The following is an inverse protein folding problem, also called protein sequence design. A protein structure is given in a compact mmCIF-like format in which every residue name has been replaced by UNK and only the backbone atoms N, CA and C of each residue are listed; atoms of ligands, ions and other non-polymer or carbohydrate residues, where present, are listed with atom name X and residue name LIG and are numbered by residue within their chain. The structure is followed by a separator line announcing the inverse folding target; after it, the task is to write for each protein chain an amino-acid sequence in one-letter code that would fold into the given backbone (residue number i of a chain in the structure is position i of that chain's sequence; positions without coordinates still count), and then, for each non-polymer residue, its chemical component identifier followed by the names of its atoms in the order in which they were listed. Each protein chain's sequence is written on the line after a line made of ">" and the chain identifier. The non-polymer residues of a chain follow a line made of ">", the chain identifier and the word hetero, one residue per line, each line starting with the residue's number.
data_IF_303272970469
#
_entry.id   IF_303272970469
#
_cell.length_a   1.000
_cell.length_b   1.000
_cell.length_c   1.000
_cell.angle_alpha   90.00
_cell.angle_beta   90.00
_cell.angle_gamma   90.00
#
_symmetry.space_group_name_H-M   'P 1'
#
loop_
_entity.id
_entity.type
_entity.pdbx_description
1 polymer ?
#
# COMPACT_ATOMS: atom_id res chain seq x y z
N UNK A 1 7.84 43.48 -38.56
CA UNK A 1 6.24 43.89 -37.80
C UNK A 1 5.94 43.11 -36.61
N UNK A 2 6.51 44.06 -35.66
CA UNK A 2 6.83 43.70 -34.08
C UNK A 2 5.84 42.98 -33.79
N UNK A 3 6.04 41.68 -32.91
CA UNK A 3 5.16 40.79 -32.29
C UNK A 3 5.38 41.49 -30.85
N UNK A 4 4.35 41.76 -29.95
CA UNK A 4 3.71 42.29 -28.73
C UNK A 4 3.35 41.31 -27.76
N UNK A 5 4.84 41.41 -26.70
CA UNK A 5 3.93 40.40 -25.68
C UNK A 5 3.51 40.80 -24.88
N UNK A 6 2.44 40.42 -24.76
CA UNK A 6 1.83 40.79 -23.53
C UNK A 6 1.92 40.28 -22.18
N UNK A 7 2.48 41.11 -21.94
CA UNK A 7 2.87 40.71 -19.99
C UNK A 7 1.46 40.94 -19.10
N UNK A 8 1.34 39.47 -18.81
CA UNK A 8 0.26 39.11 -17.52
C UNK A 8 0.62 39.00 -16.15
N UNK A 9 0.33 40.56 -15.55
CA UNK A 9 1.08 40.56 -14.28
C UNK A 9 0.72 38.90 -13.18
N UNK A 10 1.35 39.02 -12.76
CA UNK A 10 1.86 38.01 -11.19
C UNK A 10 1.13 38.73 -10.22
N UNK A 11 -0.49 38.45 -9.75
CA UNK A 11 -1.13 38.87 -8.86
C UNK A 11 -0.99 37.40 -7.95
N UNK A 12 -0.16 38.27 -7.08
CA UNK A 12 0.59 37.32 -5.64
C UNK A 12 -0.63 37.10 -4.85
N UNK A 13 -1.35 35.95 -4.88
CA UNK A 13 -2.84 35.97 -3.82
C UNK A 13 -1.61 35.81 -2.60
N UNK A 14 -1.24 36.88 -1.68
CA UNK A 14 -0.67 36.72 -0.13
C UNK A 14 -1.69 35.69 1.06
N UNK A 15 -1.72 34.32 0.62
CA UNK A 15 -2.36 34.18 1.59
C UNK A 15 -1.81 34.13 3.23
N UNK A 16 -2.09 34.77 4.18
CA UNK A 16 -2.29 35.68 5.30
C UNK A 16 -2.04 33.64 5.80
N UNK A 17 -0.94 33.20 5.86
CA UNK A 17 -0.50 32.64 7.05
C UNK A 17 -1.07 32.17 8.20
N UNK A 18 -2.35 31.97 8.36
CA UNK A 18 -2.80 31.86 10.43
C UNK A 18 -1.84 31.05 10.69
N UNK A 19 -0.71 31.46 11.70
CA UNK A 19 0.01 30.88 12.37
C UNK A 19 -0.59 29.29 13.05
N UNK A 20 0.38 28.62 13.35
CA UNK A 20 -0.51 26.95 13.88
C UNK A 20 -0.88 27.93 15.16
N UNK A 21 -2.84 27.32 15.36
CA UNK A 21 -3.63 28.02 16.62
C UNK A 21 -2.49 27.41 17.84
N UNK A 22 -2.43 27.73 19.02
CA UNK A 22 -2.16 27.04 20.11
C UNK A 22 -2.44 26.21 20.39
N UNK A 23 -2.29 24.26 20.02
CA UNK A 23 -2.96 23.40 20.52
C UNK A 23 -3.29 23.90 22.41
N UNK A 24 -4.19 24.21 22.76
CA UNK A 24 -4.55 23.70 24.33
C UNK A 24 -4.06 22.36 24.91
N UNK A 25 -3.41 22.79 25.88
CA UNK A 25 -2.76 21.55 26.57
C UNK A 25 -4.30 20.79 27.11
N UNK A 26 -4.10 19.26 27.43
CA UNK A 26 -5.26 18.82 27.50
C UNK A 26 -5.55 18.87 29.28
N UNK A 27 -6.83 18.28 29.25
CA UNK A 27 -7.05 18.71 30.84
C UNK A 27 -7.26 16.83 31.13
N UNK A 28 -6.39 16.43 32.05
CA UNK A 28 -6.49 15.06 32.28
C UNK A 28 -7.17 14.87 33.83
N UNK A 29 -6.87 15.89 34.40
CA UNK A 29 -7.67 15.78 36.10
C UNK A 29 -8.94 16.27 36.17
N UNK A 30 -9.53 15.10 36.90
CA UNK A 30 -11.05 15.93 37.18
C UNK A 30 -10.47 16.53 38.73
N UNK A 31 -11.39 16.95 39.46
CA UNK A 31 -11.86 17.55 40.80
C UNK A 31 -10.80 16.60 41.93
N UNK A 32 -11.09 15.33 41.40
CA UNK A 32 -10.22 14.61 42.74
C UNK A 32 -9.12 14.38 42.98
N UNK A 33 -8.90 14.25 41.11
CA UNK A 33 -7.13 14.03 40.84
C UNK A 33 -6.59 14.74 40.97
N UNK A 34 -6.75 16.21 41.09
CA UNK A 34 -6.36 17.80 41.68
C UNK A 34 -5.99 17.59 43.06
N UNK A 35 -6.48 16.86 43.65
CA UNK A 35 -6.55 16.21 45.29
C UNK A 35 -5.21 15.76 45.24
N UNK A 36 -4.80 15.04 44.52
CA UNK A 36 -3.75 13.75 44.81
C UNK A 36 -2.32 13.96 43.32
N UNK A 37 -2.71 15.34 42.80
CA UNK A 37 -1.95 15.44 41.95
C UNK A 37 -0.33 15.32 42.49
N UNK A 38 0.09 15.81 43.10
CA UNK A 38 1.43 15.66 44.09
C UNK A 38 1.99 14.02 43.94
N UNK A 39 0.90 13.53 44.30
CA UNK A 39 1.97 12.05 43.98
C UNK A 39 1.30 11.35 42.66
N UNK A 40 0.65 11.80 41.76
CA UNK A 40 0.34 11.82 40.54
C UNK A 40 1.52 11.95 39.11
N UNK A 41 1.33 13.33 40.04
CA UNK A 41 3.10 14.17 39.32
C UNK A 41 5.08 13.08 39.65
N UNK A 42 4.37 12.78 40.55
CA UNK A 42 5.71 11.80 41.18
C UNK A 42 5.76 10.37 40.19
N UNK A 43 4.38 9.55 40.32
CA UNK A 43 4.59 8.52 39.28
C UNK A 43 4.63 8.86 37.81
N UNK A 44 4.24 9.90 37.28
CA UNK A 44 4.42 10.52 35.70
C UNK A 44 6.09 10.86 35.78
N UNK A 45 6.75 11.26 36.50
CA UNK A 45 8.10 11.19 36.51
C UNK A 45 8.59 10.27 36.68
N UNK A 46 8.74 9.30 37.30
CA UNK A 46 9.35 7.92 37.44
C UNK A 46 9.04 7.72 35.57
N UNK A 47 8.08 7.45 34.97
CA UNK A 47 7.33 7.28 33.70
C UNK A 47 8.52 7.60 32.92
N UNK A 48 8.45 9.15 32.37
CA UNK A 48 8.63 9.97 31.87
C UNK A 48 10.49 9.66 32.04
N UNK A 49 11.11 9.18 33.15
CA UNK A 49 12.75 8.77 33.48
C UNK A 49 12.55 7.71 32.81
N UNK A 50 11.84 6.50 31.71
CA UNK A 50 12.08 5.61 31.40
C UNK A 50 11.77 4.48 32.30
N UNK A 51 11.41 4.57 33.63
CA UNK A 51 11.45 3.93 35.04
C UNK A 51 10.31 3.01 35.23
N UNK A 52 9.64 2.48 33.99
CA UNK A 52 8.46 1.74 33.55
C UNK A 52 8.04 0.74 34.69
N UNK A 53 8.81 -0.19 35.17
CA UNK A 53 8.41 -1.39 36.42
C UNK A 53 8.27 -0.07 37.48
N UNK A 54 8.84 0.59 37.95
CA UNK A 54 9.26 1.77 39.46
C UNK A 54 7.02 2.75 38.68
N UNK A 55 7.49 3.07 38.01
CA UNK A 55 6.08 3.64 37.41
C UNK A 55 4.73 2.63 37.66
N UNK A 56 4.91 1.56 36.99
CA UNK A 56 3.62 1.06 36.71
C UNK A 56 3.27 0.57 38.57
N UNK A 57 4.21 0.53 39.53
CA UNK A 57 3.70 0.10 40.74
C UNK A 57 3.28 1.60 41.51
N UNK A 58 4.02 2.43 40.79
CA UNK A 58 3.60 3.93 41.64
C UNK A 58 1.91 3.90 41.43
N UNK A 59 1.85 3.90 40.06
CA UNK A 59 0.31 4.23 39.63
C UNK A 59 -0.33 2.67 40.56
N UNK A 60 0.06 1.55 40.58
CA UNK A 60 -0.89 0.83 40.69
C UNK A 60 -0.80 0.81 42.77
N UNK A 61 -0.38 0.99 43.10
CA UNK A 61 -0.34 1.83 44.60
C UNK A 61 -1.11 2.94 44.84
N UNK A 62 -1.29 3.77 43.68
CA UNK A 62 -2.34 5.12 43.94
C UNK A 62 -3.49 4.25 43.84
N UNK A 63 -3.84 3.51 42.99
CA UNK A 63 -5.20 2.86 42.42
C UNK A 63 -5.59 2.58 43.79
N UNK A 64 -4.76 1.47 44.80
CA UNK A 64 -4.83 0.88 45.61
C UNK A 64 -5.45 1.79 46.66
N UNK A 65 -5.18 2.87 46.83
CA UNK A 65 -5.42 3.92 47.76
C UNK A 65 -6.57 4.98 47.42
N UNK A 66 -6.66 5.03 46.08
CA UNK A 66 -7.74 6.30 45.27
C UNK A 66 -8.17 5.15 44.18
N UNK A 67 -8.96 4.18 44.04
CA UNK A 67 -9.86 3.04 43.46
C UNK A 67 -10.54 4.25 42.22
N UNK A 68 -10.62 5.40 42.74
CA UNK A 68 -11.65 6.60 41.65
C UNK A 68 -10.91 7.25 40.80
N UNK A 69 -9.79 6.87 41.02
CA UNK A 69 -8.78 8.04 40.46
C UNK A 69 -8.66 7.31 38.58
N UNK A 70 -9.07 8.23 37.81
CA UNK A 70 -9.20 8.36 35.94
C UNK A 70 -7.55 8.55 35.81
N UNK A 71 -7.04 9.10 36.51
CA UNK A 71 -5.53 9.97 35.80
C UNK A 71 -4.91 8.44 36.56
N UNK A 72 -4.78 8.13 37.56
CA UNK A 72 -3.72 6.99 38.25
C UNK A 72 -4.14 5.25 37.11
N UNK A 73 -5.72 5.22 37.15
CA UNK A 73 -5.58 4.37 35.60
C UNK A 73 -4.68 4.25 34.89
N UNK A 74 -4.95 5.60 34.18
CA UNK A 74 -4.09 6.08 32.66
C UNK A 74 -3.15 5.93 32.66
N UNK A 75 -2.89 6.30 34.08
CA UNK A 75 -1.37 6.43 34.38
C UNK A 75 -0.32 5.02 34.36
N UNK A 76 -1.51 4.01 34.64
CA UNK A 76 -0.89 2.30 34.87
C UNK A 76 -1.15 2.20 33.41
N UNK A 77 -2.11 2.35 32.63
CA UNK A 77 -2.04 1.80 31.02
C UNK A 77 -0.80 2.16 30.46
N UNK A 78 -0.44 3.25 30.62
CA UNK A 78 0.90 3.93 30.13
C UNK A 78 2.12 3.43 30.56
N UNK A 79 2.24 3.29 31.53
CA UNK A 79 3.50 2.34 32.21
C UNK A 79 3.72 1.00 32.21
N UNK A 80 2.09 0.15 31.51
CA UNK A 80 2.54 -1.00 31.07
C UNK A 80 2.43 -1.28 29.62
N UNK A 81 2.36 -0.49 28.72
CA UNK A 81 2.39 0.42 27.36
C UNK A 81 3.57 0.43 27.41
N UNK A 82 4.24 1.05 28.46
CA UNK A 82 5.88 1.30 27.66
C UNK A 82 6.76 0.30 28.36
N UNK A 83 6.47 -0.81 29.56
CA UNK A 83 6.56 -1.88 29.73
C UNK A 83 6.52 -2.65 28.56
N UNK A 84 5.75 -2.80 27.88
CA UNK A 84 5.31 -4.25 27.26
C UNK A 84 6.20 -3.83 25.80
N UNK A 85 6.20 -1.98 25.78
CA UNK A 85 7.88 -1.54 24.18
C UNK A 85 8.71 -2.35 24.82
N UNK A 86 9.18 -2.07 26.17
CA UNK A 86 10.79 -2.60 26.66
C UNK A 86 10.82 -3.75 26.65
N UNK A 87 9.71 -4.95 26.76
CA UNK A 87 9.81 -6.19 26.92
C UNK A 87 9.43 -6.85 25.84
N UNK A 88 9.38 -6.53 24.81
CA UNK A 88 8.59 -6.90 23.63
C UNK A 88 7.62 -8.37 23.78
N UNK A 89 6.80 -7.13 24.98
CA UNK A 89 6.07 -8.45 24.85
C UNK A 89 4.45 -8.28 24.62
N UNK A 90 3.38 -9.15 23.80
CA UNK A 90 2.28 -9.04 23.25
C UNK A 90 0.96 -9.44 24.55
N UNK A 91 1.70 -10.03 25.10
CA UNK A 91 0.91 -10.50 26.79
C UNK A 91 0.66 -8.97 27.78
N UNK A 92 1.75 -8.41 27.73
CA UNK A 92 1.70 -7.68 28.49
C UNK A 92 0.96 -5.84 27.75
N UNK A 93 1.01 -6.01 26.49
CA UNK A 93 0.27 -5.02 25.66
C UNK A 93 -0.79 -5.46 25.59
N UNK A 94 -1.56 -6.68 25.72
CA UNK A 94 -3.17 -7.00 25.71
C UNK A 94 -3.45 -6.44 27.30
N UNK A 95 -2.42 -6.54 28.49
CA UNK A 95 -2.93 -6.01 29.37
C UNK A 95 -2.98 -4.60 30.21
N UNK A 96 -2.42 -3.81 28.90
CA UNK A 96 -2.32 -1.96 28.67
C UNK A 96 -3.20 -1.48 27.87
N UNK A 97 -4.00 -2.46 27.14
CA UNK A 97 -5.37 -2.39 26.12
C UNK A 97 -6.35 -2.44 26.68
N UNK A 98 -6.43 -3.57 27.92
CA UNK A 98 -7.71 -3.92 28.71
C UNK A 98 -7.87 -2.47 29.56
N UNK A 99 -6.49 -1.90 30.30
CA UNK A 99 -6.36 -0.78 31.18
C UNK A 99 -7.15 0.75 30.61
N UNK A 100 -6.53 0.48 29.36
CA UNK A 100 -6.97 1.39 28.54
C UNK A 100 -8.26 2.32 28.31
N UNK A 101 -9.13 0.57 28.11
CA UNK A 101 -10.46 0.81 28.40
C UNK A 101 -11.53 0.92 29.46
N UNK A 102 -10.48 0.17 30.79
CA UNK A 102 -11.20 0.76 31.69
C UNK A 102 -11.40 2.54 32.60
N UNK A 103 -10.12 2.65 31.81
CA UNK A 103 -10.45 4.42 31.98
C UNK A 103 -11.74 4.89 31.71
N UNK A 104 -12.36 4.47 30.66
CA UNK A 104 -13.65 5.40 30.24
C UNK A 104 -14.75 4.90 31.33
N UNK A 105 -14.56 3.71 32.12
CA UNK A 105 -15.47 3.12 32.80
C UNK A 105 -15.51 4.20 34.37
N UNK A 106 -14.27 5.04 34.45
CA UNK A 106 -14.14 5.20 35.59
C UNK A 106 -14.80 6.25 35.72
N UNK A 107 -15.06 6.62 38.00
CA UNK A 107 -16.03 7.95 38.18
C UNK A 107 -15.45 9.19 37.36
N UNK A 108 -16.44 10.16 36.59
CA UNK A 108 -15.94 11.48 36.57
C UNK A 108 -14.63 11.49 35.51
N UNK A 109 -14.22 10.96 34.64
CA UNK A 109 -12.95 11.27 33.98
C UNK A 109 -13.22 12.08 32.68
N UNK A 110 -12.29 13.30 32.83
CA UNK A 110 -12.50 14.15 31.76
C UNK A 110 -12.36 14.11 30.59
N UNK A 111 -12.89 14.63 29.12
CA UNK A 111 -12.92 13.88 27.90
C UNK A 111 -11.70 13.88 27.36
N UNK A 112 -10.76 14.98 27.94
CA UNK A 112 -9.61 14.64 27.28
C UNK A 112 -8.77 13.30 27.54
N UNK A 113 -9.09 13.15 28.27
CA UNK A 113 -8.37 11.45 28.89
C UNK A 113 -8.72 10.49 28.81
N UNK A 114 -10.46 10.72 28.05
CA UNK A 114 -10.91 9.47 27.74
C UNK A 114 -10.42 9.31 26.62
N UNK A 115 -10.50 10.21 25.35
CA UNK A 115 -10.04 10.50 24.32
C UNK A 115 -8.48 10.11 24.32
N UNK A 116 -7.66 10.40 24.98
CA UNK A 116 -6.21 10.22 25.12
C UNK A 116 -6.16 8.21 24.93
N UNK A 117 -7.23 7.59 25.97
CA UNK A 117 -6.94 6.59 26.56
C UNK A 117 -7.52 5.52 25.30
N UNK A 118 -8.73 5.51 24.67
CA UNK A 118 -9.54 4.81 23.87
C UNK A 118 -8.62 5.54 22.24
N UNK A 119 -8.06 5.83 21.94
CA UNK A 119 -7.31 6.23 20.85
C UNK A 119 -5.96 5.28 20.96
N UNK A 120 -5.52 5.38 22.48
CA UNK A 120 -4.34 4.33 22.04
C UNK A 120 -4.69 3.05 22.10
N UNK A 121 -6.07 3.18 22.97
CA UNK A 121 -6.40 1.33 23.24
C UNK A 121 -6.82 1.06 21.83
N UNK A 122 -7.06 1.88 20.96
CA UNK A 122 -7.77 1.48 19.50
C UNK A 122 -5.90 1.44 18.44
N UNK A 123 -5.28 2.10 18.44
CA UNK A 123 -3.98 2.03 18.13
C UNK A 123 -3.46 1.06 18.29
N UNK A 124 -3.13 0.44 19.53
CA UNK A 124 -2.41 -0.85 20.12
C UNK A 124 -3.11 -2.29 19.93
N UNK A 125 -4.44 -1.99 19.59
CA UNK A 125 -5.29 -3.56 19.10
C UNK A 125 -5.16 -3.52 17.86
N UNK A 126 -4.81 -2.44 16.65
CA UNK A 126 -4.45 -2.39 15.09
C UNK A 126 -3.19 -2.69 15.02
N UNK A 127 -1.78 -1.96 16.07
CA UNK A 127 -0.81 -3.13 16.11
C UNK A 127 -0.21 -3.95 16.48
N UNK A 128 -1.43 -5.14 17.10
CA UNK A 128 -1.32 -6.32 17.40
C UNK A 128 -1.97 -7.10 16.36
N UNK A 129 -2.56 -6.15 15.09
CA UNK A 129 -3.63 -6.80 14.02
C UNK A 129 -5.05 -7.47 14.83
N UNK A 130 -5.48 -7.06 16.14
CA UNK A 130 -6.74 -6.94 16.53
C UNK A 130 -7.77 -5.10 15.35
N UNK A 131 -7.74 -5.66 14.21
CA UNK A 131 -8.37 -4.68 13.43
C UNK A 131 -9.78 -3.78 13.47
N UNK A 132 -10.85 -5.34 13.57
CA UNK A 132 -12.06 -5.41 13.92
C UNK A 132 -12.82 -4.53 15.28
N UNK A 133 -11.92 -5.10 16.57
CA UNK A 133 -11.71 -4.11 17.90
C UNK A 133 -10.95 -2.73 17.75
N UNK A 134 -10.22 -2.73 17.06
CA UNK A 134 -9.61 -1.36 16.62
C UNK A 134 -10.80 -0.12 16.46
N UNK A 135 -11.36 -0.57 15.18
CA UNK A 135 -12.91 -0.45 14.55
C UNK A 135 -13.76 0.15 15.70
N UNK A 136 -14.45 -0.54 16.76
CA UNK A 136 -15.40 -1.11 17.81
C UNK A 136 -14.80 -0.01 18.59
N UNK A 137 -13.62 0.30 18.64
CA UNK A 137 -13.18 1.20 19.63
C UNK A 137 -13.29 2.30 18.94
N UNK A 138 -13.41 2.95 18.23
CA UNK A 138 -12.57 3.90 17.37
C UNK A 138 -14.23 4.14 17.03
N UNK A 139 -15.18 3.51 16.93
CA UNK A 139 -16.86 3.86 16.67
C UNK A 139 -17.17 4.68 18.23
N UNK A 140 -16.40 4.00 19.15
CA UNK A 140 -17.18 3.97 20.62
C UNK A 140 -16.96 5.91 20.71
N UNK A 141 -15.82 6.08 20.21
CA UNK A 141 -15.41 7.62 20.42
C UNK A 141 -15.66 8.17 19.39
N UNK A 142 -16.15 7.84 18.45
CA UNK A 142 -16.84 8.74 17.12
C UNK A 142 -18.90 9.14 17.99
N UNK A 143 -18.70 8.19 18.61
CA UNK A 143 -19.90 7.73 19.27
C UNK A 143 -20.20 8.91 20.43
N UNK A 144 -19.25 9.36 20.81
CA UNK A 144 -19.41 10.30 22.06
C UNK A 144 -19.13 11.29 21.67
N UNK A 145 -18.20 11.37 20.63
CA UNK A 145 -17.29 13.25 19.99
C UNK A 145 -17.94 13.04 18.62
N UNK A 146 -18.79 12.93 18.10
CA UNK A 146 -19.14 13.18 16.77
C UNK A 146 -18.87 14.46 16.20
N UNK A 147 -18.14 15.24 16.43
CA UNK A 147 -17.64 16.45 15.76
C UNK A 147 -16.40 16.41 15.59
N UNK A 148 -15.71 15.12 16.09
CA UNK A 148 -14.00 15.26 15.98
C UNK A 148 -13.85 15.01 15.28
N UNK A 149 -13.30 15.56 14.16
CA UNK A 149 -12.89 15.15 12.88
C UNK A 149 -11.96 13.83 13.00
N UNK A 150 -10.87 14.52 13.49
CA UNK A 150 -9.86 13.34 13.36
C UNK A 150 -9.99 12.19 14.22
N UNK A 151 -10.78 11.81 14.82
CA UNK A 151 -11.42 10.54 15.27
C UNK A 151 -12.20 10.06 13.72
N UNK A 152 -13.14 10.22 13.24
CA UNK A 152 -13.81 10.25 12.14
C UNK A 152 -12.80 9.30 11.48
N UNK A 153 -11.37 10.33 10.65
CA UNK A 153 -10.17 10.18 9.50
C UNK A 153 -9.64 8.84 10.42
N UNK A 154 -9.75 8.54 11.47
CA UNK A 154 -8.95 7.14 12.21
C UNK A 154 -10.11 6.01 12.08
N UNK A 155 -11.25 6.25 11.96
CA UNK A 155 -12.19 5.47 11.65
C UNK A 155 -12.31 4.90 10.65
N UNK A 156 -12.17 5.67 9.69
CA UNK A 156 -12.30 5.87 8.42
C UNK A 156 -10.78 4.68 7.67
N UNK A 157 -10.16 4.58 8.13
CA UNK A 157 -8.31 4.45 7.74
C UNK A 157 -8.80 3.05 8.74
N UNK A 158 -9.34 2.92 9.79
CA UNK A 158 -9.79 1.51 10.20
C UNK A 158 -11.02 0.70 9.33
N UNK A 159 -11.74 0.89 8.81
CA UNK A 159 -12.43 0.55 7.63
C UNK A 159 -11.27 -0.17 6.46
N UNK A 160 -10.78 0.96 6.19
CA UNK A 160 -9.83 0.77 4.81
C UNK A 160 -8.80 -0.78 5.17
N UNK A 161 -8.27 -0.44 6.15
CA UNK A 161 -7.89 -1.92 7.21
C UNK A 161 -8.43 -3.70 6.85
N UNK A 162 -9.72 -3.16 6.71
CA UNK A 162 -10.79 -4.08 7.52
C UNK A 162 -10.76 -4.58 5.95
N UNK A 163 -10.52 -4.07 4.87
CA UNK A 163 -10.87 -4.01 3.75
C UNK A 163 -12.11 -3.32 3.35
N UNK A 164 -13.23 -2.96 3.95
CA UNK A 164 -14.44 -2.38 4.09
C UNK A 164 -14.30 -0.74 3.45
N UNK A 165 -14.17 -0.97 2.39
CA UNK A 165 -14.37 0.29 1.54
C UNK A 165 -15.28 1.40 1.51
N UNK A 166 -16.94 0.46 1.81
CA UNK A 166 -18.27 1.17 1.81
C UNK A 166 -18.13 1.99 2.88
N UNK A 167 -17.89 1.50 4.26
CA UNK A 167 -18.06 2.36 5.44
C UNK A 167 -17.26 3.09 5.37
N UNK A 168 -15.87 2.68 4.61
CA UNK A 168 -14.67 3.87 4.87
C UNK A 168 -15.24 4.99 4.06
N UNK A 169 -15.77 5.16 2.83
CA UNK A 169 -16.24 5.92 1.79
C UNK A 169 -17.21 7.36 2.70
N UNK A 170 -18.95 5.91 3.25
CA UNK A 170 -19.51 7.40 4.19
C UNK A 170 -18.70 7.61 5.41
N UNK A 171 -17.57 7.18 6.52
CA UNK A 171 -16.92 7.99 7.28
C UNK A 171 -16.40 9.32 6.41
N UNK A 172 -15.91 9.20 5.55
CA UNK A 172 -15.40 10.26 4.78
C UNK A 172 -16.39 11.56 4.01
N UNK A 173 -17.56 10.63 4.01
CA UNK A 173 -18.53 11.61 3.00
C UNK A 173 -18.79 12.29 4.50
N UNK A 174 -19.08 11.82 5.63
CA UNK A 174 -19.32 12.91 7.11
C UNK A 174 -18.24 14.18 7.12
N UNK A 175 -17.09 13.54 7.48
CA UNK A 175 -16.16 14.40 7.51
C UNK A 175 -16.29 15.39 6.49
N UNK A 176 -16.22 15.37 4.72
CA UNK A 176 -16.30 16.61 3.80
C UNK A 176 -17.93 17.53 4.50
N UNK A 177 -18.68 16.55 4.84
CA UNK A 177 -19.92 17.76 5.07
C UNK A 177 -19.70 18.71 6.26
N UNK A 178 -18.76 17.85 7.09
CA UNK A 178 -18.63 18.62 8.04
C UNK A 178 -17.03 19.77 8.04
N UNK A 179 -16.09 19.12 7.43
CA UNK A 179 -14.94 19.53 7.40
C UNK A 179 -14.73 19.77 5.68
N UNK A 180 -15.44 20.46 4.64
CA UNK A 180 -15.07 20.10 3.48
C UNK A 180 -13.79 20.56 2.71
N UNK A 181 -12.75 21.47 3.63
CA UNK A 181 -11.50 21.42 3.24
C UNK A 181 -10.44 20.51 4.10
N UNK A 182 -11.04 19.43 4.49
CA UNK A 182 -10.38 18.65 5.43
C UNK A 182 -9.34 17.53 3.96
N UNK A 183 -8.14 18.35 3.70
CA UNK A 183 -6.92 16.70 3.15
C UNK A 183 -7.15 15.22 3.48
N UNK A 184 -6.72 15.07 4.29
CA UNK A 184 -7.05 13.52 4.88
C UNK A 184 -8.16 13.00 4.19
N UNK A 185 -9.43 13.65 4.93
CA UNK A 185 -10.35 13.08 3.99
C UNK A 185 -10.57 13.07 2.26
N UNK A 186 -10.34 14.44 1.83
CA UNK A 186 -10.07 14.15 0.33
C UNK A 186 -9.29 13.25 0.09
N UNK A 187 -7.83 12.93 0.20
CA UNK A 187 -6.90 12.07 -0.54
C UNK A 187 -7.87 10.38 -0.48
N UNK A 188 -7.99 9.98 0.99
CA UNK A 188 -8.43 9.00 1.52
C UNK A 188 -9.75 8.78 0.26
N UNK A 189 -11.23 9.70 0.28
CA UNK A 189 -11.78 9.44 -0.57
C UNK A 189 -11.54 9.47 -1.62
N UNK A 190 -10.86 10.09 -2.38
CA UNK A 190 -10.53 10.23 -4.08
C UNK A 190 -9.50 8.56 -4.03
N UNK A 191 -9.18 8.22 -2.93
CA UNK A 191 -8.53 6.77 -3.15
C UNK A 191 -9.44 5.55 -3.54
N UNK A 192 -10.47 6.16 -2.35
CA UNK A 192 -11.70 4.92 -2.30
C UNK A 192 -12.54 5.21 -4.00
N UNK A 193 -12.97 5.73 -4.14
CA UNK A 193 -13.59 6.52 -5.37
C UNK A 193 -12.60 6.14 -6.83
N UNK A 194 -11.21 5.99 -6.66
CA UNK A 194 -10.07 5.33 -7.67
C UNK A 194 -10.58 3.97 -7.71
N UNK A 195 -10.72 3.33 -6.65
CA UNK A 195 -10.30 1.76 -6.41
C UNK A 195 -11.95 0.87 -6.38
N UNK A 196 -12.98 2.33 -7.01
CA UNK A 196 -14.32 1.57 -7.62
C UNK A 196 -14.18 2.12 -8.74
N UNK A 197 -13.19 2.24 -9.76
CA UNK A 197 -13.49 2.25 -11.10
C UNK A 197 -13.90 4.00 -11.31
N UNK A 198 -14.15 4.83 -10.36
CA UNK A 198 -14.66 6.03 -10.14
C UNK A 198 -13.34 7.42 -10.53
N UNK A 199 -12.98 7.01 -12.04
CA UNK A 199 -11.73 7.52 -12.19
C UNK A 199 -11.62 9.12 -12.39
N UNK A 200 -12.54 9.64 -12.86
CA UNK A 200 -12.86 10.71 -13.23
C UNK A 200 -12.80 11.86 -12.04
N UNK A 201 -13.72 11.01 -11.25
CA UNK A 201 -14.91 11.92 -9.94
C UNK A 201 -13.27 11.73 -8.44
N UNK A 202 -12.29 11.02 -8.73
CA UNK A 202 -11.51 10.74 -8.28
C UNK A 202 -10.38 12.01 -8.14
N UNK A 203 -10.57 12.56 -9.53
CA UNK A 203 -9.51 13.36 -9.77
C UNK A 203 -8.93 14.54 -8.84
N UNK A 204 -10.32 15.30 -8.64
CA UNK A 204 -10.35 16.25 -7.69
C UNK A 204 -10.09 16.12 -6.25
N UNK A 205 -10.73 15.23 -5.53
CA UNK A 205 -10.39 14.99 -4.48
C UNK A 205 -8.97 14.29 -4.38
N UNK A 206 -8.20 13.51 -4.97
CA UNK A 206 -7.09 13.42 -5.04
C UNK A 206 -6.13 14.57 -4.70
N UNK A 207 -6.39 15.56 -5.89
CA UNK A 207 -5.28 16.74 -6.19
C UNK A 207 -5.29 17.82 -5.32
N UNK A 208 -6.91 17.51 -4.78
CA UNK A 208 -7.21 18.99 -3.48
C UNK A 208 -6.30 18.51 -2.53
N UNK A 209 -6.43 17.44 -1.78
CA UNK A 209 -6.27 16.65 -0.43
C UNK A 209 -4.52 16.83 -0.75
N UNK A 210 -3.99 16.62 -1.57
CA UNK A 210 -2.75 16.40 -2.07
C UNK A 210 -1.79 18.30 -1.43
N UNK A 211 -2.27 19.19 -2.68
CA UNK A 211 -2.72 20.61 -2.46
C UNK A 211 -2.24 21.47 -1.35
N UNK A 212 -3.20 20.62 0.04
CA UNK A 212 -3.64 20.72 1.68
C UNK A 212 -2.63 20.97 1.86
N UNK A 213 -1.70 20.23 1.71
CA UNK A 213 -0.11 19.75 2.75
C UNK A 213 -1.04 19.79 4.05
N UNK A 214 -2.22 19.27 4.46
CA UNK A 214 -2.25 18.59 5.63
C UNK A 214 -1.83 17.50 6.05
N UNK A 215 -1.64 16.90 7.43
CA UNK A 215 -0.95 16.26 8.03
C UNK A 215 -1.30 14.49 7.20
N UNK A 216 -0.70 13.62 6.91
CA UNK A 216 -1.10 12.36 6.22
C UNK A 216 -1.35 12.58 5.05
N UNK A 217 -1.10 13.51 4.38
CA UNK A 217 -1.45 13.61 2.86
C UNK A 217 -0.49 13.15 2.25
N UNK A 218 0.69 13.24 2.66
CA UNK A 218 2.04 13.17 1.56
C UNK A 218 2.12 11.75 1.52
N UNK A 219 1.52 11.00 1.30
CA UNK A 219 2.23 9.25 0.73
C UNK A 219 2.15 9.18 -0.19
N UNK A 220 3.16 8.19 -0.92
CA UNK A 220 3.32 7.53 -2.25
C UNK A 220 1.95 7.44 -3.08
N UNK A 221 1.45 6.53 -2.66
CA UNK A 221 -0.15 5.88 -2.93
C UNK A 221 -1.17 7.36 -3.65
N UNK A 222 -1.28 8.24 -2.88
CA UNK A 222 -2.13 9.05 -3.60
C UNK A 222 -1.59 9.99 -4.79
N UNK A 223 -0.01 9.84 -4.31
CA UNK A 223 0.60 10.35 -6.08
C UNK A 223 0.29 9.35 -7.14
N UNK A 224 0.70 7.99 -6.80
CA UNK A 224 0.39 7.27 -7.45
C UNK A 224 -0.91 7.12 -8.19
N UNK A 225 -1.91 7.09 -7.16
CA UNK A 225 -3.27 6.68 -8.09
C UNK A 225 -3.35 8.18 -8.35
N UNK A 226 -2.90 9.07 -8.42
CA UNK A 226 -4.01 10.54 -9.26
C UNK A 226 -2.88 10.41 -10.34
N UNK A 227 -2.03 10.31 -10.55
CA UNK A 227 -0.73 10.24 -12.00
C UNK A 227 -1.79 9.14 -13.03
N UNK A 228 -2.05 8.10 -12.20
CA UNK A 228 -2.92 6.66 -13.05
C UNK A 228 -4.36 7.00 -13.47
N UNK A 229 -4.95 8.28 -12.66
CA UNK A 229 -6.34 8.34 -12.72
C UNK A 229 -6.54 9.43 -13.89
N UNK A 230 -5.40 10.42 -13.71
CA UNK A 230 -4.64 10.97 -15.04
C UNK A 230 -4.52 10.72 -16.31
N UNK A 231 -3.61 9.68 -16.58
CA UNK A 231 -3.31 9.25 -17.51
C UNK A 231 -4.44 8.61 -18.31
N UNK A 232 -4.80 7.32 -17.43
CA UNK A 232 -6.49 7.13 -18.25
C UNK A 232 -7.51 8.06 -18.48
N UNK A 233 -7.24 8.95 -17.98
CA UNK A 233 -7.95 10.25 -18.73
C UNK A 233 -7.57 11.11 -19.92
N UNK A 234 -6.47 10.24 -20.09
CA UNK A 234 -5.35 10.82 -21.36
C UNK A 234 -4.77 12.44 -21.18
N UNK A 235 -4.62 12.43 -19.62
CA UNK A 235 -3.89 14.00 -19.16
C UNK A 235 -2.54 13.86 -18.89
N UNK A 236 -2.13 14.59 -20.08
CA UNK A 236 -0.20 14.73 -19.44
C UNK A 236 0.16 15.13 -18.15
N UNK A 237 -0.77 15.66 -17.40
CA UNK A 237 -0.64 16.57 -15.89
C UNK A 237 -0.22 15.68 -15.03
N UNK A 238 -0.81 14.40 -15.41
CA UNK A 238 0.40 12.70 -14.60
C UNK A 238 1.39 12.72 -14.44
N UNK A 239 2.48 13.78 -15.46
CA UNK A 239 3.87 13.52 -15.38
C UNK A 239 4.50 14.47 -14.29
N UNK A 240 3.62 15.40 -14.11
CA UNK A 240 3.50 16.31 -13.04
C UNK A 240 3.86 16.07 -11.54
N UNK A 241 2.51 15.25 -11.59
CA UNK A 241 2.51 14.65 -10.22
C UNK A 241 3.20 13.28 -10.06
N UNK A 242 4.40 12.79 -11.23
CA UNK A 242 4.95 11.51 -10.98
C UNK A 242 6.21 12.32 -10.51
N UNK A 243 6.53 13.39 -11.15
CA UNK A 243 7.47 14.44 -10.76
C UNK A 243 7.55 14.67 -9.35
N UNK A 244 6.68 15.40 -8.99
CA UNK A 244 6.38 16.07 -7.97
C UNK A 244 6.49 14.58 -6.34
N UNK A 245 5.71 13.20 -6.85
CA UNK A 245 6.31 12.42 -6.01
C UNK A 245 7.55 11.61 -5.77
N UNK A 246 8.46 11.68 -6.82
CA UNK A 246 9.56 11.49 -7.20
C UNK A 246 10.57 12.56 -6.41
N UNK A 247 11.06 13.58 -6.21
CA UNK A 247 10.94 14.71 -6.17
C UNK A 247 10.75 14.85 -4.16
N UNK A 248 9.48 14.50 -3.70
CA UNK A 248 9.43 14.15 -2.28
C UNK A 248 9.78 13.01 -1.90
N UNK A 249 10.22 12.10 -2.52
CA UNK A 249 11.07 10.83 -2.20
C UNK A 249 10.00 9.41 -2.23
N UNK A 250 8.93 9.71 -2.80
CA UNK A 250 8.02 8.59 -2.92
C UNK A 250 8.31 7.61 -4.07
N UNK A 251 8.55 7.89 -5.13
CA UNK A 251 8.89 7.11 -6.14
C UNK A 251 10.96 7.39 -6.84
N UNK A 252 11.63 6.13 -6.74
CA UNK A 252 12.75 6.67 -7.61
C UNK A 252 12.97 6.97 -9.00
N UNK A 253 12.58 7.60 -9.12
CA UNK A 253 11.79 8.12 -10.61
C UNK A 253 10.62 8.19 -11.25
N UNK A 254 10.48 9.07 -12.21
CA UNK A 254 9.51 9.35 -13.10
C UNK A 254 8.97 7.97 -13.52
N UNK A 255 9.66 7.36 -14.04
CA UNK A 255 9.42 6.12 -14.66
C UNK A 255 9.49 5.03 -13.77
N UNK A 256 9.80 4.93 -12.69
CA UNK A 256 10.08 3.62 -11.97
C UNK A 256 9.37 4.83 -10.21
N UNK A 257 7.89 3.80 -10.68
CA UNK A 257 6.96 4.18 -9.30
C UNK A 257 6.49 3.01 -8.19
N UNK A 258 7.42 2.26 -8.75
CA UNK A 258 7.10 1.09 -7.11
C UNK A 258 7.15 1.47 -5.93
N UNK A 259 6.37 1.27 -5.11
CA UNK A 259 6.33 1.63 -3.77
C UNK A 259 6.82 0.11 -3.00
N UNK A 260 7.18 -0.79 -2.94
CA UNK A 260 7.26 -1.64 -2.33
C UNK A 260 8.44 -2.39 -2.75
N UNK A 261 10.26 -1.22 -2.21
CA UNK A 261 11.82 -1.61 -2.81
C UNK A 261 12.93 -1.73 -1.55
N UNK A 262 13.41 -2.20 -2.17
CA UNK A 262 14.63 -2.14 -1.48
C UNK A 262 15.73 -1.03 -2.17
N UNK A 263 16.14 -0.26 -1.26
CA UNK A 263 16.80 0.32 -1.23
C UNK A 263 18.50 0.16 -2.50
N UNK A 264 18.84 0.88 -3.72
CA UNK A 264 20.12 0.84 -4.05
C UNK A 264 20.52 -0.29 -5.00
N UNK A 265 19.21 -0.91 -5.55
CA UNK A 265 19.16 -2.11 -6.66
C UNK A 265 19.47 -1.70 -7.62
N UNK A 266 20.20 -1.70 -9.11
CA UNK A 266 20.39 -1.41 -9.96
C UNK A 266 19.24 -1.46 -10.44
N UNK A 267 19.08 0.03 -10.94
CA UNK A 267 17.22 -0.02 -12.20
C UNK A 267 16.97 0.88 -13.21
N UNK A 268 16.96 -0.54 -14.66
CA UNK A 268 17.26 0.12 -15.28
C UNK A 268 15.89 -0.62 -16.38
N UNK A 269 15.12 -0.15 -17.34
CA UNK A 269 14.05 -0.83 -17.47
C UNK A 269 13.82 -1.89 -18.65
N UNK A 270 14.89 -1.87 -19.23
CA UNK A 270 15.31 -3.57 -20.19
C UNK A 270 16.59 -4.02 -19.82
N UNK A 271 16.78 -5.20 -19.38
CA UNK A 271 17.97 -5.91 -19.01
C UNK A 271 18.15 -7.37 -20.44
N UNK A 272 19.49 -7.43 -20.26
CA UNK A 272 19.98 -8.63 -21.33
C UNK A 272 19.61 -9.81 -20.10
N UNK A 273 20.12 -11.38 -20.74
CA UNK A 273 20.52 -12.42 -20.02
C UNK A 273 21.62 -12.34 -19.39
N UNK A 274 22.71 -11.70 -19.80
CA UNK A 274 23.65 -11.72 -19.17
C UNK A 274 24.08 -10.99 -17.84
N UNK A 275 23.08 -9.56 -18.09
CA UNK A 275 22.92 -8.92 -17.04
C UNK A 275 22.67 -9.00 -15.48
N UNK A 276 21.32 -10.27 -15.74
CA UNK A 276 20.42 -10.48 -15.26
C UNK A 276 21.67 -11.92 -14.15
N UNK A 277 22.28 -12.52 -14.57
CA UNK A 277 23.40 -13.71 -14.38
C UNK A 277 22.41 -14.71 -14.33
N UNK A 278 21.04 -15.23 -15.02
CA UNK A 278 19.96 -16.05 -14.88
C UNK A 278 20.32 -17.07 -16.38
N UNK A 279 21.68 -17.02 -16.55
CA UNK A 279 21.86 -17.82 -17.97
C UNK A 279 21.26 -18.93 -17.79
N UNK A 280 21.25 -19.73 -17.02
CA UNK A 280 20.91 -21.31 -17.10
C UNK A 280 19.02 -21.29 -17.47
N UNK A 281 18.67 -20.26 -16.45
CA UNK A 281 17.24 -19.98 -17.05
C UNK A 281 16.21 -19.88 -17.95
N UNK A 282 17.40 -18.64 -18.64
CA UNK A 282 16.96 -18.22 -20.19
C UNK A 282 17.12 -19.45 -21.37
N UNK A 283 18.24 -20.26 -20.76
CA UNK A 283 18.45 -21.29 -21.74
C UNK A 283 17.53 -22.43 -22.07
N UNK A 284 17.19 -22.60 -20.89
CA UNK A 284 16.18 -23.80 -20.33
C UNK A 284 14.86 -23.24 -20.92
N UNK A 285 14.72 -22.26 -20.90
CA UNK A 285 13.20 -21.32 -21.74
C UNK A 285 13.18 -21.54 -23.12
N UNK A 286 14.49 -21.16 -23.56
CA UNK A 286 14.61 -20.80 -24.91
C UNK A 286 14.65 -22.61 -25.32
N UNK A 287 15.03 -23.48 -25.21
CA UNK A 287 15.49 -24.53 -25.70
C UNK A 287 14.14 -25.48 -25.21
N UNK A 288 12.94 -25.21 -24.63
CA UNK A 288 11.84 -25.87 -24.07
C UNK A 288 10.91 -24.88 -24.53
N UNK A 289 10.79 -23.60 -25.37
CA UNK A 289 9.72 -23.37 -25.36
C UNK A 289 8.39 -23.91 -26.40
N UNK A 290 8.94 -24.69 -27.13
CA UNK A 290 7.92 -25.78 -27.94
C UNK A 290 6.83 -26.43 -26.56
N UNK A 291 7.94 -27.35 -26.01
CA UNK A 291 7.08 -27.58 -24.30
C UNK A 291 5.85 -27.29 -24.03
N UNK A 292 6.68 -26.16 -23.46
CA UNK A 292 6.26 -25.10 -22.74
C UNK A 292 4.42 -24.32 -23.62
N UNK A 293 4.73 -24.05 -24.94
CA UNK A 293 3.98 -23.76 -25.30
C UNK A 293 2.81 -24.48 -25.80
N UNK A 294 3.37 -26.19 -26.32
CA UNK A 294 2.33 -27.65 -26.55
C UNK A 294 1.38 -27.28 -25.43
N UNK A 295 2.07 -27.60 -24.26
CA UNK A 295 1.27 -28.02 -22.57
C UNK A 295 -0.10 -26.81 -22.58
N UNK A 296 0.56 -25.79 -23.09
CA UNK A 296 -0.02 -24.57 -22.58
C UNK A 296 -1.57 -24.27 -23.58
N UNK A 297 -0.97 -24.86 -25.05
CA UNK A 297 -2.40 -24.88 -25.66
C UNK A 297 -3.04 -26.02 -25.48
N UNK A 298 -2.64 -26.83 -25.64
CA UNK A 298 -3.62 -28.14 -25.13
C UNK A 298 -4.37 -27.78 -23.74
N UNK A 299 -3.83 -27.46 -22.67
CA UNK A 299 -4.68 -26.32 -21.25
C UNK A 299 -5.99 -25.56 -22.36
N UNK A 300 -5.66 -24.74 -23.38
CA UNK A 300 -6.64 -24.06 -23.97
C UNK A 300 -7.93 -24.29 -24.57
N UNK A 301 -7.15 -25.35 -25.18
CA UNK A 301 -8.24 -26.57 -26.25
C UNK A 301 -9.22 -26.84 -24.98
N UNK A 302 -8.78 -27.98 -24.47
CA UNK A 302 -10.06 -28.47 -23.42
C UNK A 302 -10.27 -28.22 -22.35
N UNK A 303 -10.14 -27.05 -21.48
CA UNK A 303 -10.55 -26.71 -20.38
C UNK A 303 -9.96 -24.77 -20.66
N UNK A 304 -11.17 -24.50 -21.29
CA UNK A 304 -11.19 -22.81 -21.54
C UNK A 304 -11.39 -22.19 -20.37
N UNK A 305 -11.96 -22.16 -19.34
CA UNK A 305 -12.35 -21.91 -18.23
C UNK A 305 -10.79 -21.71 -17.48
N UNK A 306 -9.69 -22.35 -17.23
CA UNK A 306 -8.79 -22.21 -16.55
C UNK A 306 -7.66 -20.59 -16.88
N UNK A 307 -7.67 -20.11 -17.65
CA UNK A 307 -7.13 -18.99 -18.30
C UNK A 307 -8.28 -17.86 -17.70
N UNK A 308 -8.15 -17.48 -16.53
CA UNK A 308 -9.02 -16.67 -16.09
C UNK A 308 -8.32 -15.24 -16.00
N UNK A 309 -9.73 -14.57 -16.52
CA UNK A 309 -9.46 -12.71 -16.93
C UNK A 309 -8.65 -11.92 -16.01
N UNK A 310 -8.02 -11.07 -16.33
CA UNK A 310 -6.92 -10.42 -15.72
C UNK A 310 -7.90 -9.37 -14.64
N UNK A 311 -7.86 -9.27 -13.28
CA UNK A 311 -8.58 -8.88 -12.68
C UNK A 311 -8.39 -7.03 -12.06
N UNK A 312 -6.96 -6.92 -12.05
CA UNK A 312 -6.25 -5.46 -11.60
C UNK A 312 -6.88 -4.52 -12.24
N UNK A 313 -7.48 -4.73 -13.36
CA UNK A 313 -8.03 -3.66 -13.82
C UNK A 313 -7.13 -2.50 -14.79
N UNK A 314 -6.13 -3.54 -15.00
CA UNK A 314 -5.26 -2.38 -15.76
C UNK A 314 -5.26 -2.38 -17.76
N UNK A 315 -6.68 -2.96 -18.12
CA UNK A 315 -7.21 -2.88 -19.60
C UNK A 315 -7.71 -1.81 -19.45
N UNK A 316 -7.51 -1.03 -20.64
CA UNK A 316 -8.45 0.05 -21.14
C UNK A 316 -9.83 -0.57 -21.86
N UNK A 317 -8.88 -2.02 -22.97
CA UNK A 317 -9.96 -2.26 -24.00
C UNK A 317 -9.42 -4.32 -23.57
N UNK A 318 -10.07 -4.86 -24.53
CA UNK A 318 -9.77 -6.23 -24.58
C UNK A 318 -10.30 -7.01 -23.80
N UNK A 319 -9.37 -8.40 -24.48
CA UNK A 319 -9.76 -9.51 -23.41
C UNK A 319 -7.72 -10.28 -23.17
N UNK A 320 -7.96 -10.72 -21.81
CA UNK A 320 -6.49 -10.57 -21.38
C UNK A 320 -6.38 -11.87 -20.03
N UNK A 321 -5.97 -13.09 -20.23
CA UNK A 321 -6.30 -14.25 -19.85
C UNK A 321 -4.73 -14.52 -18.86
N UNK A 322 -5.00 -15.27 -17.98
CA UNK A 322 -3.62 -15.70 -17.25
C UNK A 322 -4.18 -16.91 -16.65
N UNK A 323 -2.99 -17.86 -16.89
CA UNK A 323 -3.09 -19.37 -15.99
C UNK A 323 -1.81 -19.54 -15.34
N UNK A 324 -1.69 -19.75 -13.82
CA UNK A 324 -0.53 -19.36 -12.53
C UNK A 324 -0.48 -20.88 -12.76
N UNK A 325 0.92 -20.41 -12.01
CA UNK A 325 1.87 -22.26 -12.09
C UNK A 325 2.29 -21.61 -10.51
N UNK A 326 3.23 -20.47 -10.08
CA UNK A 326 3.61 -20.24 -8.73
C UNK A 326 3.06 -18.59 -8.69
N UNK A 327 2.75 -18.31 -7.55
CA UNK A 327 2.41 -17.66 -6.80
C UNK A 327 2.93 -17.08 -5.69
N UNK A 328 3.37 -15.83 -5.72
CA UNK A 328 4.06 -15.62 -4.37
C UNK A 328 5.15 -16.39 -3.50
N UNK A 329 6.04 -17.10 -4.90
CA UNK A 329 6.32 -18.20 -4.42
C UNK A 329 6.79 -19.56 -3.93
N UNK A 330 5.11 -19.70 -4.34
CA UNK A 330 3.85 -21.07 -4.00
C UNK A 330 3.79 -21.89 -5.61
N UNK A 331 3.85 -22.72 -5.45
CA UNK A 331 3.90 -23.74 -6.48
C UNK A 331 1.70 -23.79 -6.40
N UNK A 332 1.21 -23.78 -6.95
CA UNK A 332 0.05 -23.99 -7.44
C UNK A 332 -0.22 -25.72 -8.02
N UNK A 333 -0.36 -26.64 -7.27
CA UNK A 333 -0.13 -27.90 -7.72
C UNK A 333 -1.60 -28.52 -8.69
N UNK A 334 -2.78 -27.51 -8.40
CA UNK A 334 -3.55 -27.81 -9.31
C UNK A 334 -3.76 -27.41 -10.55
N UNK A 335 -2.68 -26.18 -10.69
CA UNK A 335 -2.34 -25.81 -12.09
C UNK A 335 -1.27 -26.67 -12.51
N UNK A 336 -0.52 -27.56 -12.12
CA UNK A 336 0.61 -28.17 -12.53
C UNK A 336 0.44 -29.62 -12.81
N UNK A 337 -0.86 -29.97 -12.62
CA UNK A 337 -1.17 -31.26 -13.15
C UNK A 337 -1.95 -30.99 -14.58
N UNK A 338 -1.94 -30.08 -14.99
CA UNK A 338 -2.20 -29.72 -16.38
C UNK A 338 -1.05 -29.49 -17.15
N UNK A 339 0.27 -28.89 -17.16
CA UNK A 339 1.42 -28.84 -17.30
C UNK A 339 2.57 -29.36 -16.48
N UNK A 340 2.73 -30.52 -16.26
CA UNK A 340 3.68 -31.44 -15.49
C UNK A 340 4.76 -30.88 -16.16
N UNK A 341 5.15 -31.21 -17.37
CA UNK A 341 6.37 -30.68 -18.10
C UNK A 341 6.84 -29.17 -18.07
N UNK A 342 6.16 -28.48 -18.09
CA UNK A 342 6.66 -27.47 -18.18
C UNK A 342 7.14 -27.07 -16.64
N UNK A 343 6.09 -27.23 -15.43
CA UNK A 343 6.54 -27.42 -13.92
C UNK A 343 7.42 -28.10 -13.19
N UNK A 344 8.06 -29.39 -14.30
CA UNK A 344 8.92 -29.58 -13.89
C UNK A 344 10.37 -29.19 -14.21
N UNK A 345 10.50 -28.24 -15.62
CA UNK A 345 11.51 -27.47 -15.67
C UNK A 345 12.10 -26.68 -14.48
N UNK A 346 10.63 -26.42 -13.72
CA UNK A 346 12.00 -25.18 -12.67
C UNK A 346 11.41 -25.38 -11.63
N UNK A 347 11.99 -27.30 -11.43
CA UNK A 347 11.95 -27.47 -10.00
C UNK A 347 14.24 -26.99 -9.44
N UNK A 348 15.21 -26.86 -10.75
CA UNK A 348 16.10 -26.45 -10.33
C UNK A 348 16.50 -24.75 -10.53
N UNK A 349 15.28 -24.04 -10.40
CA UNK A 349 15.56 -22.39 -10.42
C UNK A 349 15.08 -21.76 -9.10
N UNK A 350 15.68 -21.80 -8.21
CA UNK A 350 14.78 -20.93 -6.97
C UNK A 350 14.58 -19.49 -6.77
N UNK A 351 15.24 -19.53 -7.88
CA UNK A 351 15.26 -17.93 -8.32
C UNK A 351 14.29 -17.26 -8.82
N UNK A 352 13.33 -18.03 -9.27
CA UNK A 352 11.67 -17.84 -9.98
C UNK A 352 10.43 -18.82 -8.59
N UNK A 353 10.82 -20.35 -8.92
CA UNK A 353 10.48 -20.94 -8.23
C UNK A 353 9.61 -19.71 -6.47
N UNK A 354 11.07 -19.89 -5.92
CA UNK A 354 11.02 -18.65 -4.64
C UNK A 354 11.07 -17.45 -4.51
N UNK A 355 10.21 -16.77 -5.38
CA UNK A 355 10.63 -15.51 -5.85
C UNK A 355 9.25 -14.83 -5.12
N UNK A 356 9.11 -14.59 -4.00
CA UNK A 356 7.99 -14.27 -3.22
C UNK A 356 6.89 -13.07 -3.23
N UNK A 357 7.45 -12.35 -4.33
CA UNK A 357 7.12 -11.27 -5.22
C UNK A 357 6.74 -11.34 -6.85
N UNK A 358 7.01 -12.41 -7.02
CA UNK A 358 6.66 -12.74 -8.50
C UNK A 358 5.62 -13.89 -8.58
N UNK A 359 5.76 -13.64 -10.37
CA UNK A 359 4.79 -15.74 -10.77
C UNK A 359 5.58 -15.70 -11.75
N UNK A 360 4.82 -17.14 -12.05
CA UNK A 360 4.77 -17.69 -13.10
C UNK A 360 3.55 -18.23 -13.63
N UNK A 361 3.41 -17.72 -15.07
CA UNK A 361 2.18 -18.15 -15.42
C UNK A 361 2.32 -17.88 -17.45
N UNK A 362 1.33 -18.55 -17.42
CA UNK A 362 0.74 -17.82 -19.52
C UNK A 362 0.22 -16.86 -18.79
N UNK A 363 0.09 -15.83 -20.36
CA UNK A 363 -0.50 -14.81 -20.29
C UNK A 363 -1.07 -14.96 -22.21
N UNK A 364 -2.47 -14.78 -22.01
CA UNK A 364 -2.80 -14.64 -23.14
C UNK A 364 -3.80 -13.56 -23.65
N UNK A 365 -3.55 -12.68 -24.63
CA UNK A 365 -4.23 -11.56 -25.24
C UNK A 365 -4.62 -11.82 -26.40
N UNK A 366 -5.76 -11.40 -26.62
CA UNK A 366 -6.76 -11.06 -27.79
C UNK A 366 -6.50 -10.32 -28.71
N UNK A 367 -6.86 -10.10 -29.69
CA UNK A 367 -6.53 -8.60 -30.70
C UNK A 367 -8.03 -7.88 -30.03
N UNK A 368 -7.30 -6.23 -30.20
CA UNK A 368 -7.68 -5.14 -29.76
C UNK A 368 -7.53 -4.82 -28.31
N UNK A 369 -6.86 -5.27 -27.78
CA UNK A 369 -6.23 -5.33 -25.99
C UNK A 369 -5.49 -4.11 -25.83
N UNK A 370 -5.65 -3.21 -24.84
CA UNK A 370 -4.74 -1.92 -24.69
C UNK A 370 -4.75 -2.18 -23.39
N UNK A 371 -3.64 -2.16 -22.90
CA UNK A 371 -3.17 -2.15 -21.07
C UNK A 371 -2.69 -1.12 -20.85
N UNK A 372 -3.45 -0.24 -20.12
CA UNK A 372 -2.70 1.27 -19.48
C UNK A 372 -1.72 0.92 -18.96
N UNK A 373 -0.57 1.97 -19.33
CA UNK A 373 0.35 2.78 -18.49
C UNK A 373 0.24 2.51 -17.35
N UNK A 374 1.21 1.27 -16.93
CA UNK A 374 1.34 1.38 -15.37
C UNK A 374 2.83 0.45 -14.89
N UNK A 375 2.67 0.74 -13.27
CA UNK A 375 4.12 -0.01 -12.62
C UNK A 375 3.48 -1.44 -11.97
N UNK A 376 4.47 -1.64 -11.83
CA UNK A 376 4.44 -2.84 -10.91
C UNK A 376 4.63 -2.43 -9.47
N UNK A 377 4.17 -3.73 -8.21
CA UNK A 377 4.37 -3.14 -6.85
C UNK A 377 5.70 -2.96 -6.51
N UNK A 378 6.78 -3.22 -6.76
CA UNK A 378 7.90 -3.75 -6.15
C UNK A 378 9.47 -3.52 -7.16
N UNK A 379 10.43 -3.32 -6.55
CA UNK A 379 11.71 -3.14 -7.95
C UNK A 379 12.46 -4.27 -7.07
N UNK A 380 11.77 -5.17 -6.23
CA UNK A 380 12.17 -6.74 -5.99
C UNK A 380 12.86 -7.86 -7.04
N UNK A 381 11.77 -7.62 -8.16
CA UNK A 381 11.72 -8.92 -9.27
C UNK A 381 12.38 -7.67 -10.50
N UNK A 382 12.43 -9.25 -11.56
CA UNK A 382 12.53 -9.08 -12.82
C UNK A 382 11.39 -9.76 -13.32
N UNK A 383 11.09 -9.10 -14.93
CA UNK A 383 10.24 -10.12 -15.41
C UNK A 383 10.58 -10.75 -16.70
N UNK A 384 10.89 -12.03 -16.61
CA UNK A 384 10.66 -12.47 -18.04
C UNK A 384 9.74 -13.35 -18.95
N UNK A 385 10.00 -12.63 -20.15
CA UNK A 385 8.99 -12.75 -21.23
C UNK A 385 9.37 -13.93 -22.26
N UNK A 386 9.29 -15.07 -22.54
CA UNK A 386 8.71 -16.19 -23.28
C UNK A 386 7.85 -16.36 -24.24
N UNK A 387 8.40 -16.02 -25.99
CA UNK A 387 7.11 -15.80 -26.62
C UNK A 387 6.66 -17.25 -27.51
N UNK A 388 5.69 -18.15 -27.17
CA UNK A 388 4.96 -18.97 -27.97
C UNK A 388 4.33 -18.94 -28.53
N UNK A 389 3.23 -18.15 -28.65
CA UNK A 389 2.09 -18.02 -29.96
C UNK A 389 2.43 -16.57 -30.57
N UNK A 390 3.05 -15.92 -31.32
CA UNK A 390 3.13 -14.70 -31.60
C UNK A 390 3.08 -14.39 -32.88
N UNK A 391 1.73 -13.82 -33.23
CA UNK A 391 1.44 -13.20 -34.47
C UNK A 391 2.65 -12.29 -35.34
N UNK A 392 2.27 -12.32 -36.42
CA UNK A 392 3.63 -11.65 -37.38
C UNK A 392 3.89 -9.77 -36.97
N UNK A 393 2.63 -9.59 -37.10
CA UNK A 393 2.53 -7.51 -36.42
C UNK A 393 1.99 -7.41 -35.67
N UNK A 394 1.42 -6.02 -34.96
CA UNK A 394 0.58 -5.90 -33.85
C UNK A 394 0.73 -5.79 -32.32
N UNK A 395 1.75 -6.74 -32.04
CA UNK A 395 1.98 -7.32 -30.61
C UNK A 395 2.80 -6.55 -30.23
N UNK A 396 3.22 -5.80 -28.98
CA UNK A 396 4.58 -4.99 -28.93
C UNK A 396 4.39 -4.50 -27.05
N UNK A 397 5.24 -4.27 -26.71
CA UNK A 397 5.28 -3.72 -25.30
C UNK A 397 6.42 -2.61 -25.15
N UNK A 398 5.81 -1.26 -24.36
CA UNK A 398 7.06 -0.21 -24.33
C UNK A 398 7.29 -0.56 -23.10
N UNK A 399 8.34 -0.67 -22.41
CA UNK A 399 8.92 -0.11 -21.11
C UNK A 399 10.10 1.12 -21.11
N UNK A 400 9.68 2.19 -20.21
CA UNK A 400 10.27 4.07 -19.76
C UNK A 400 10.17 4.15 -21.53
N UNK A 401 10.98 4.30 -22.43
CA UNK A 401 11.23 5.07 -23.80
C UNK A 401 11.49 4.07 -24.61
N UNK A 402 11.26 2.49 -24.45
CA UNK A 402 11.75 1.60 -25.46
C UNK A 402 10.73 0.70 -25.75
N UNK A 403 10.36 0.47 -27.16
CA UNK A 403 8.95 -0.18 -27.29
C UNK A 403 10.09 -1.23 -28.32
N UNK A 404 9.22 -2.94 -27.63
CA UNK A 404 9.96 -3.82 -28.39
C UNK A 404 8.92 -4.57 -28.30
N UNK A 405 9.22 -5.75 -29.37
CA UNK A 405 8.30 -6.91 -29.59
C UNK A 405 8.96 -8.36 -29.54
N UNK A 406 7.68 -8.95 -29.28
CA UNK A 406 7.99 -10.66 -28.87
C UNK A 406 8.28 -11.20 -29.82
N UNK A 407 9.34 -12.34 -29.63
CA UNK A 407 9.95 -13.29 -30.66
C UNK A 407 9.47 -14.89 -30.10
N UNK A 408 8.84 -15.76 -31.22
CA UNK A 408 8.47 -17.14 -30.65
C UNK A 408 9.92 -17.67 -30.02
N UNK A 409 9.87 -17.91 -29.01
CA UNK A 409 11.46 -19.07 -28.79
C UNK A 409 11.88 -18.21 -27.98
N UNK A 410 12.22 -17.20 -27.78
CA UNK A 410 13.08 -15.61 -27.20
C UNK A 410 12.45 -15.30 -26.41
N UNK A 411 13.73 -14.94 -24.99
CA UNK A 411 13.15 -14.31 -23.76
C UNK A 411 13.27 -12.77 -24.01
N UNK A 412 12.59 -11.53 -23.18
CA UNK A 412 12.89 -10.46 -23.49
C UNK A 412 12.55 -10.11 -21.87
N UNK A 413 13.71 -9.48 -21.33
CA UNK A 413 13.74 -9.09 -19.76
C UNK A 413 13.52 -7.59 -19.40
N UNK A 414 12.61 -7.34 -18.41
CA UNK A 414 12.24 -6.24 -18.04
C UNK A 414 12.17 -5.94 -16.86
N UNK A 415 12.48 -4.71 -15.79
CA UNK A 415 11.23 -4.20 -14.64
C UNK A 415 10.47 -3.88 -14.76
N UNK A 416 9.35 -4.21 -14.40
CA UNK A 416 8.17 -4.19 -14.46
C UNK A 416 7.70 -3.32 -13.39
N UNK A 417 8.61 -2.42 -12.34
CA UNK A 417 8.50 -1.25 -11.67
C UNK A 417 8.32 -0.16 -12.36
N UNK A 418 9.36 -0.09 -13.78
CA UNK A 418 9.22 0.87 -14.47
C UNK A 418 7.77 0.94 -15.19
N UNK A 419 7.70 2.02 -15.93
CA UNK A 419 6.27 2.23 -16.83
C UNK A 419 6.37 1.25 -18.17
N UNK A 420 5.43 0.77 -17.91
CA UNK A 420 5.27 -0.15 -19.05
C UNK A 420 3.58 -0.40 -19.64
N UNK A 421 3.75 0.07 -21.12
CA UNK A 421 2.44 -0.27 -21.68
C UNK A 421 2.58 -1.21 -23.06
N UNK A 422 0.93 -1.66 -23.54
CA UNK A 422 1.00 -3.17 -24.05
C UNK A 422 0.03 -2.86 -24.65
N UNK A 423 0.08 -3.11 -26.09
CA UNK A 423 -0.59 -2.98 -27.26
C UNK A 423 -0.87 -4.82 -27.95
N UNK A 424 -2.50 -4.97 -28.37
CA UNK A 424 -2.39 -6.28 -29.11
C UNK A 424 -3.36 -5.69 -30.41
N UNK A 425 -2.73 -5.28 -31.03
CA UNK A 425 -3.78 -4.75 -32.65
C UNK A 425 -3.48 -5.78 -33.89
N UNK A 426 -2.94 -7.30 -33.38
CA UNK A 426 -3.08 -8.09 -34.57
C UNK A 426 -4.60 -8.90 -34.81
N UNK A 427 -4.60 -9.92 -35.95
CA UNK A 427 -5.35 -10.57 -36.15
C UNK A 427 -5.82 -11.82 -35.82
N UNK A 428 -5.37 -12.05 -34.18
CA UNK A 428 -4.75 -13.15 -33.62
C UNK A 428 -4.39 -13.24 -32.33
N UNK A 429 -4.81 -14.08 -31.13
CA UNK A 429 -4.32 -14.59 -30.13
C UNK A 429 -2.68 -14.20 -30.10
N UNK A 430 -2.16 -13.68 -28.93
CA UNK A 430 -1.15 -13.72 -28.59
C UNK A 430 -0.88 -14.52 -27.27
N UNK A 431 0.08 -15.58 -27.09
CA UNK A 431 0.19 -16.15 -26.12
C UNK A 431 2.24 -16.22 -25.77
N UNK A 432 2.34 -15.92 -24.52
CA UNK A 432 3.48 -15.88 -23.99
C UNK A 432 3.50 -16.46 -22.38
N UNK A 433 4.97 -16.43 -21.85
CA UNK A 433 4.90 -17.38 -20.58
C UNK A 433 6.46 -16.26 -20.17
N UNK A 434 5.30 -16.11 -18.57
CA UNK A 434 5.89 -14.91 -17.50
C UNK A 434 6.90 -15.44 -16.48
N UNK A 435 8.19 -15.17 -16.30
CA UNK A 435 8.70 -16.08 -15.26
C UNK A 435 9.40 -14.98 -14.98
N UNK A 436 8.56 -14.48 -13.38
CA UNK A 436 9.29 -13.52 -12.77
C UNK A 436 10.31 -14.30 -11.56
N UNK A 437 11.90 -13.17 -11.66
CA UNK A 437 13.21 -13.72 -10.53
C UNK A 437 13.09 -12.33 -10.01
N UNK A 438 13.92 -13.15 -8.91
CA UNK A 438 13.80 -12.22 -7.94
C UNK A 438 15.39 -11.13 -8.61
N UNK A 439 15.35 -9.88 -8.14
CA UNK A 439 16.37 -9.38 -8.54
C UNK A 439 17.45 -9.49 -8.35
N UNK A 440 18.84 -9.18 -9.32
CA UNK A 440 19.97 -10.33 -8.76
C UNK A 440 20.97 -10.18 -8.16
N UNK A 441 20.48 -8.67 -7.58
CA UNK A 441 21.59 -8.26 -6.52
C UNK A 441 21.07 -8.19 -4.95
N UNK A 442 19.78 -8.67 -4.81
CA UNK A 442 19.40 -9.14 -3.75
C UNK A 442 20.18 -10.39 -2.87
N UNK A 443 20.46 -10.21 -1.74
CA UNK A 443 21.34 -11.12 -1.18
C UNK A 443 20.64 -11.99 -0.45
N UNK A 444 21.24 -13.90 -0.36
CA UNK A 444 20.08 -14.55 0.05
C UNK A 444 19.16 -14.48 1.56
N UNK A 445 19.78 -13.54 2.47
CA UNK A 445 19.03 -13.26 3.62
C UNK A 445 17.89 -12.22 3.17
N UNK A 446 17.76 -11.16 2.46
CA UNK A 446 16.70 -9.95 1.49
C UNK A 446 15.74 -11.51 0.89
N UNK A 447 16.55 -12.03 0.15
CA UNK A 447 14.97 -13.33 -0.12
C UNK A 447 14.31 -13.85 0.96
N UNK A 448 15.23 -14.59 1.47
CA UNK A 448 14.70 -15.24 2.69
C UNK A 448 13.45 -14.47 3.53
N UNK A 449 13.91 -13.05 3.34
CA UNK A 449 12.77 -12.04 4.45
C UNK A 449 11.85 -10.83 4.20
N UNK A 450 12.06 -11.15 2.91
CA UNK A 450 11.23 -10.08 2.30
C UNK A 450 9.60 -10.40 2.46
N UNK A 451 8.72 -10.01 2.65
CA UNK A 451 7.07 -9.90 2.30
C UNK A 451 7.23 -10.34 1.45
N UNK A 452 6.00 -11.43 1.46
CA UNK A 452 5.08 -11.82 -0.30
C UNK A 452 4.57 -10.33 -0.42
N UNK A 453 4.62 -10.40 -1.96
CA UNK A 453 3.29 -9.12 -2.31
C UNK A 453 2.92 -9.80 -3.69
#
# INVERSE_FOLDING_TARGET
>A
MTAVVDKRSDSEVKKEKKGPAKKKKPKLLNKFDKTIKAELDAAEKLRKKGKSEEALQAFTELLRSYPQSPRAKYGKAQSEDDLAEKMRSNEILQTAISTYGEVADMPNPTADLVKLALKRQANRQQFLGHIKRSVMTLQKLVDRYPDDISIKNELGVGYLLLGDNNNAMNVYEEVLVLAPNDGFAKVHYGFILKAKNQIAESIPYLKEGLLSGDPGTDDGRFYFHLGDALQRMGDQEAYTWYELGHKRGHFASVWQRSLYNVNGLKAQPWWTTKETGYTELVKTLERNWKLIRDEGLAVMDKERGIFLPEDENLREKGDWGQFTLWQQGRRTDKSCKHVPKTCALFEKFPESTGCKRGQIKYSIMHPGTHVWPHTGPTNCRLRMHLGLVIPKQGCRIRCANDTREWKEGKVIIFDDSFEHEVWQDANSYRLIFIVDVWHPELTPHQRRTLSPI
#
